data_IF_769031926021
#
_entry.id   IF_769031926021
#
_cell.length_a   1.000
_cell.length_b   1.000
_cell.length_c   1.000
_cell.angle_alpha   90.00
_cell.angle_beta   90.00
_cell.angle_gamma   90.00
#
_symmetry.space_group_name_H-M   'P 1'
#
loop_
_entity.id
_entity.type
_entity.pdbx_description
1 polymer ?
#
# COMPACT_ATOMS: atom_id res chain seq x y z
N UNK A 1 6.22 2.08 7.61
CA UNK A 1 6.29 1.04 7.11
C UNK A 1 4.89 1.28 5.94
N UNK A 2 4.51 1.88 4.84
CA UNK A 2 3.32 1.85 3.79
C UNK A 2 3.49 1.61 3.01
N UNK A 3 2.71 0.80 1.91
CA UNK A 3 2.87 0.34 0.43
C UNK A 3 1.34 0.82 -0.57
N UNK A 4 2.15 1.33 -1.34
CA UNK A 4 1.03 1.38 -1.93
C UNK A 4 0.05 0.60 -2.74
N UNK A 5 -1.58 1.02 -2.75
CA UNK A 5 -2.58 0.33 -2.94
C UNK A 5 -1.86 -0.27 -4.72
N UNK A 6 -2.88 -0.84 -5.25
CA UNK A 6 -3.20 -1.36 -6.47
C UNK A 6 -3.70 -0.84 -7.07
N UNK A 7 -4.34 -0.15 -8.67
CA UNK A 7 -4.89 0.90 -9.43
C UNK A 7 -6.57 0.05 -9.10
N UNK A 8 -7.07 -1.28 -9.02
CA UNK A 8 -8.23 -1.57 -8.53
C UNK A 8 -8.77 -0.88 -7.15
N UNK A 9 -7.68 -1.16 -6.05
CA UNK A 9 -7.83 -1.45 -5.14
C UNK A 9 -7.86 0.61 -4.56
N UNK A 10 -7.27 1.54 -5.27
CA UNK A 10 -7.25 3.14 -5.41
C UNK A 10 -8.39 3.39 -5.89
N UNK A 11 -9.13 2.72 -6.67
CA UNK A 11 -10.51 3.46 -7.34
C UNK A 11 -11.43 2.97 -6.18
N UNK A 12 -11.35 1.76 -5.74
CA UNK A 12 -12.31 1.05 -5.06
C UNK A 12 -12.50 2.15 -3.41
N UNK A 13 -11.33 2.30 -2.86
CA UNK A 13 -11.26 3.15 -1.43
C UNK A 13 -10.70 4.53 -1.46
N UNK A 14 -10.65 4.94 -2.93
CA UNK A 14 -9.95 6.51 -3.05
C UNK A 14 -8.63 6.74 -2.06
N UNK A 15 -7.97 5.67 -1.83
CA UNK A 15 -6.68 5.72 -0.57
C UNK A 15 -5.56 5.77 -2.09
N UNK A 16 -4.72 6.31 -1.52
CA UNK A 16 -3.37 6.16 -2.57
C UNK A 16 -2.37 4.60 -1.63
N UNK A 17 -2.27 4.69 -0.40
CA UNK A 17 -1.66 3.83 0.01
C UNK A 17 -2.20 3.50 1.59
N UNK A 18 -1.57 2.31 2.11
CA UNK A 18 -2.29 1.69 3.60
C UNK A 18 -0.93 0.73 4.34
N UNK A 19 -0.53 1.24 5.30
CA UNK A 19 0.25 0.81 6.61
C UNK A 19 -0.09 -1.47 6.03
N UNK A 20 1.43 -2.07 5.52
CA UNK A 20 1.42 -3.01 5.29
C UNK A 20 0.92 -3.87 6.37
N UNK A 21 0.43 -4.99 6.41
CA UNK A 21 0.00 -5.92 7.71
C UNK A 21 0.19 -7.56 7.45
N UNK A 22 0.69 -8.08 7.81
CA UNK A 22 0.47 -9.66 8.11
C UNK A 22 -1.01 -10.55 6.75
N UNK A 23 -0.63 -11.20 6.24
CA UNK A 23 -1.42 -11.94 5.76
C UNK A 23 -2.16 -10.85 4.32
N UNK A 24 -1.61 -9.45 4.12
CA UNK A 24 -1.60 -9.01 2.87
C UNK A 24 -1.52 -8.96 1.67
N UNK A 25 -1.76 -9.36 0.45
CA UNK A 25 -1.57 -10.35 -0.19
C UNK A 25 -0.79 -8.65 -1.33
N UNK A 26 0.53 -8.89 -1.50
CA UNK A 26 1.63 -7.99 -2.37
C UNK A 26 2.12 -8.58 -3.62
N UNK A 27 2.56 -7.60 -4.51
CA UNK A 27 3.47 -8.07 -5.88
C UNK A 27 4.88 -7.04 -5.57
N UNK A 28 5.37 -7.57 -6.29
CA UNK A 28 6.71 -7.09 -6.16
C UNK A 28 6.83 -6.29 -7.32
N UNK A 29 7.40 -4.94 -7.18
CA UNK A 29 7.51 -3.71 -8.47
C UNK A 29 8.57 -3.64 -8.48
N UNK A 30 9.64 -3.46 -7.86
CA UNK A 30 11.20 -3.10 -8.08
C UNK A 30 12.30 -4.30 -7.58
N UNK A 31 13.18 -4.17 -7.94
CA UNK A 31 14.67 -5.35 -7.45
C UNK A 31 14.52 -6.49 -8.42
N UNK A 32 15.33 -7.71 -8.16
CA UNK A 32 15.75 -8.35 -8.66
C UNK A 32 14.23 -9.52 -8.68
N UNK A 33 13.42 -9.39 -7.64
CA UNK A 33 12.44 -10.34 -7.64
C UNK A 33 10.99 -9.53 -8.19
N UNK A 34 10.93 -8.81 -9.07
CA UNK A 34 10.00 -7.94 -9.72
C UNK A 34 9.40 -9.47 -10.45
N UNK A 35 8.02 -8.97 -10.60
CA UNK A 35 7.54 -9.86 -11.41
C UNK A 35 7.08 -10.90 -11.45
N UNK A 36 7.71 -11.75 -9.87
CA UNK A 36 7.32 -12.84 -9.52
C UNK A 36 5.55 -12.53 -8.95
N UNK A 37 5.22 -13.59 -9.04
CA UNK A 37 3.36 -13.91 -8.63
C UNK A 37 2.88 -12.99 -7.30
N UNK A 38 1.79 -12.94 -7.20
CA UNK A 38 1.41 -12.48 -6.08
C UNK A 38 1.74 -12.99 -4.44
N UNK A 39 2.41 -12.61 -3.50
CA UNK A 39 2.55 -13.26 -2.75
C UNK A 39 1.96 -12.68 -1.51
N UNK A 40 1.62 -13.82 -0.19
CA UNK A 40 1.05 -13.25 1.14
C UNK A 40 2.43 -12.61 2.22
N UNK A 41 2.47 -11.69 2.69
CA UNK A 41 2.97 -11.30 3.39
C UNK A 41 2.85 -12.13 4.79
N UNK A 42 4.18 -12.97 5.32
CA UNK A 42 4.29 -13.91 6.05
C UNK A 42 5.01 -12.84 7.70
N UNK A 43 5.39 -11.99 7.04
CA UNK A 43 5.45 -11.24 8.55
C UNK A 43 6.40 -9.61 8.19
N UNK A 44 5.78 -8.72 9.26
CA UNK A 44 6.81 -8.05 9.07
C UNK A 44 7.27 -7.35 10.19
N UNK A 45 8.97 -7.15 9.47
CA UNK A 45 9.76 -6.93 10.73
C UNK A 45 10.49 -5.65 11.07
N UNK A 46 9.89 -5.01 11.32
CA UNK A 46 9.54 -2.97 11.86
C UNK A 46 11.21 -2.64 11.96
N UNK A 47 11.87 -3.82 13.43
CA UNK A 47 13.32 -3.06 13.76
C UNK A 47 14.06 -2.70 11.99
N UNK A 48 14.23 -3.94 11.36
CA UNK A 48 14.91 -3.68 9.83
C UNK A 48 13.78 -2.92 8.74
N UNK A 49 12.70 -2.25 9.21
CA UNK A 49 12.28 -1.58 8.10
C UNK A 49 12.00 -2.78 6.97
N UNK A 50 11.56 -4.06 7.28
CA UNK A 50 11.32 -5.06 5.76
C UNK A 50 10.32 -5.72 6.36
N UNK A 51 9.83 -6.28 4.73
CA UNK A 51 9.03 -7.35 4.92
C UNK A 51 9.46 -8.82 4.24
N UNK A 52 8.71 -9.67 4.66
CA UNK A 52 8.64 -10.84 4.38
C UNK A 52 7.40 -11.77 3.30
N UNK A 53 7.89 -12.25 2.16
CA UNK A 53 6.90 -12.74 1.42
C UNK A 53 7.02 -14.38 1.48
N UNK A 54 5.84 -14.59 1.13
CA UNK A 54 5.81 -16.35 0.98
C UNK A 54 6.85 -16.74 0.13
N UNK A 55 6.47 -16.38 -0.93
CA UNK A 55 7.26 -16.77 -2.52
C UNK A 55 8.55 -16.29 -2.37
N UNK A 56 8.74 -15.37 -2.06
CA UNK A 56 9.87 -14.41 -2.14
C UNK A 56 11.39 -15.77 -0.97
N UNK A 57 11.75 -16.00 -1.75
CA UNK A 57 13.15 -17.12 -1.07
C UNK A 57 14.37 -16.78 -1.75
N UNK A 58 15.15 -17.66 -0.98
CA UNK A 58 16.91 -17.88 -1.46
C UNK A 58 17.25 -19.32 -1.21
N UNK A 59 17.41 -19.66 -1.90
CA UNK A 59 18.46 -20.68 -0.96
C UNK A 59 19.97 -20.47 -0.56
N UNK A 60 19.86 -21.29 0.55
CA UNK A 60 21.56 -21.12 1.35
C UNK A 60 22.17 -22.04 0.81
N UNK A 61 23.50 -22.11 0.99
CA UNK A 61 24.11 -23.42 0.48
C UNK A 61 24.43 -24.98 1.12
N UNK A 62 23.54 -24.66 2.31
CA UNK A 62 22.85 -25.66 3.25
C UNK A 62 21.91 -26.23 2.43
N UNK A 63 20.94 -25.81 1.44
CA UNK A 63 19.48 -26.24 1.20
C UNK A 63 18.63 -25.78 1.27
N UNK A 64 18.63 -24.95 2.52
CA UNK A 64 17.47 -24.38 3.36
C UNK A 64 17.36 -23.08 2.61
N UNK A 65 15.98 -22.84 3.08
CA UNK A 65 15.38 -22.12 1.87
C UNK A 65 15.16 -21.06 3.34
N UNK A 66 15.14 -19.32 2.85
CA UNK A 66 15.31 -18.18 3.76
C UNK A 66 14.24 -17.34 2.80
N UNK A 67 13.40 -16.34 3.61
CA UNK A 67 12.67 -15.32 3.08
C UNK A 67 13.83 -14.24 3.19
N UNK A 68 13.79 -13.62 1.94
CA UNK A 68 14.56 -12.34 1.05
C UNK A 68 13.32 -11.02 1.46
N UNK A 69 14.69 -10.07 2.37
CA UNK A 69 13.86 -8.92 2.68
C UNK A 69 13.40 -8.18 1.95
N UNK A 70 12.04 -7.54 1.58
CA UNK A 70 12.22 -6.51 0.64
C UNK A 70 11.67 -4.91 1.61
N UNK A 71 11.90 -4.08 0.56
CA UNK A 71 11.09 -2.71 1.33
C UNK A 71 9.96 -2.54 1.04
N UNK A 72 8.62 -2.07 1.84
CA UNK A 72 7.71 -1.98 1.67
C UNK A 72 7.06 -0.98 0.61
N UNK A 73 7.84 0.14 0.28
CA UNK A 73 8.27 0.86 -1.04
C UNK A 73 7.90 0.26 -2.21
N UNK A 74 8.83 -0.91 -2.44
CA UNK A 74 9.15 -1.83 -3.47
C UNK A 74 7.85 -2.55 -4.03
N UNK A 75 6.77 -2.38 -3.07
CA UNK A 75 6.00 -3.46 -3.16
C UNK A 75 4.70 -2.50 -3.75
N UNK A 76 2.99 -3.44 -4.46
CA UNK A 76 2.18 -2.65 -4.53
C UNK A 76 1.12 -3.97 -3.78
N UNK A 77 0.18 -3.45 -2.60
CA UNK A 77 -0.80 -4.15 -2.16
C UNK A 77 -2.07 -4.18 -3.35
N UNK A 78 -2.11 -5.84 -3.33
CA UNK A 78 -3.27 -6.15 -4.68
C UNK A 78 -4.50 -6.49 -3.44
N UNK A 79 -4.27 -7.16 -2.70
CA UNK A 79 -5.66 -7.92 -1.27
C UNK A 79 -5.31 -7.73 -0.15
N UNK A 80 -6.31 -6.42 0.11
CA UNK A 80 -6.17 -6.06 2.01
C UNK A 80 -6.86 -7.34 2.48
N UNK A 81 -6.29 -7.23 3.96
CA UNK A 81 -6.87 -8.28 4.84
C UNK A 81 -7.78 -6.97 6.19
N UNK A 82 -8.91 -7.06 5.06
CA UNK A 82 -9.84 -6.10 6.23
C UNK A 82 -10.16 -6.60 7.57
N UNK A 83 -9.65 -5.44 8.75
CA UNK A 83 -10.75 -5.73 9.98
C UNK A 83 -11.24 -4.63 10.11
N UNK A 84 -12.28 -4.31 11.39
CA UNK A 84 -13.00 -2.95 11.41
C UNK A 84 -11.94 -2.18 11.30
N UNK A 85 -10.43 -2.19 12.06
CA UNK A 85 -9.73 -0.99 12.36
C UNK A 85 -9.08 -0.55 11.06
N UNK A 86 -9.39 -1.85 10.37
CA UNK A 86 -8.62 -1.01 8.53
C UNK A 86 -9.86 -0.63 8.03
N UNK A 87 -11.18 -0.74 7.80
CA UNK A 87 -12.30 -0.33 7.17
C UNK A 87 -12.31 0.89 7.62
N UNK A 88 -12.10 1.58 8.98
CA UNK A 88 -12.15 2.76 9.89
C UNK A 88 -11.16 3.90 9.16
N UNK A 89 -10.02 3.18 8.95
CA UNK A 89 -8.32 3.99 8.92
C UNK A 89 -8.71 4.35 6.69
N UNK A 90 -9.11 3.20 6.18
CA UNK A 90 -9.79 3.95 4.82
C UNK A 90 -10.48 4.64 4.81
N UNK A 91 -11.67 4.64 5.24
CA UNK A 91 -12.83 5.84 5.53
C UNK A 91 -12.47 7.05 6.05
N UNK A 92 -11.56 7.40 6.87
CA UNK A 92 -10.76 8.27 7.70
C UNK A 92 -10.25 9.14 6.39
N UNK A 93 -8.84 8.27 5.80
CA UNK A 93 -8.02 8.44 4.59
C UNK A 93 -8.82 8.98 3.40
N UNK A 94 -9.85 8.21 3.05
CA UNK A 94 -10.68 8.38 1.68
C UNK A 94 -11.34 9.79 2.10
N UNK A 95 -11.99 10.45 3.22
CA UNK A 95 -12.75 11.87 3.43
C UNK A 95 -11.86 12.85 3.71
N UNK A 96 -10.55 12.55 4.39
CA UNK A 96 -9.52 13.69 4.26
C UNK A 96 -8.96 13.80 2.94
N UNK A 97 -9.38 13.13 2.24
CA UNK A 97 -8.98 13.51 0.24
C UNK A 97 -9.65 14.07 0.09
N UNK A 98 -10.93 13.69 0.28
CA UNK A 98 -12.11 14.44 -0.86
C UNK A 98 -12.45 15.88 -0.13
N UNK A 99 -12.08 16.04 1.21
CA UNK A 99 -12.04 17.65 1.30
C UNK A 99 -11.13 18.23 1.27
N UNK A 100 -9.45 17.61 0.84
CA UNK A 100 -8.12 18.09 0.21
C UNK A 100 -8.64 18.69 -1.43
N UNK A 101 -9.29 17.78 -1.90
CA UNK A 101 -9.66 18.09 -3.18
C UNK A 101 -10.67 19.34 -3.45
N UNK A 102 -11.69 19.56 -2.43
CA UNK A 102 -12.48 20.50 -2.58
C UNK A 102 -11.85 21.83 -2.05
N UNK A 103 -11.04 21.75 -1.46
CA UNK A 103 -10.30 22.98 -0.98
C UNK A 103 -9.32 23.95 -1.77
N UNK A 104 -9.06 22.77 -2.35
CA UNK A 104 -8.09 23.03 -3.83
C UNK A 104 -9.00 23.71 -5.44
N UNK A 105 -9.91 23.43 -5.02
CA UNK A 105 -10.69 23.94 -6.18
C UNK A 105 -11.53 25.32 -5.45
N UNK A 106 -11.23 26.51 -6.40
CA UNK A 106 -12.36 27.67 -6.62
C UNK A 106 -13.18 27.31 -6.99
N UNK A 107 -14.62 27.66 -5.93
CA UNK A 107 -15.26 27.85 -6.74
C UNK A 107 -15.79 28.59 -7.55
N UNK A 108 -16.79 29.10 -8.95
CA UNK A 108 -17.14 30.13 -9.65
C UNK A 108 -17.85 31.15 -9.13
N UNK A 109 -18.41 30.49 -7.96
CA UNK A 109 -19.11 31.99 -6.78
C UNK A 109 -17.56 32.31 -6.12
N UNK A 110 -17.02 32.02 -6.07
CA UNK A 110 -15.33 32.53 -5.09
C UNK A 110 -15.12 32.98 -6.37
N UNK A 111 -14.78 32.99 -7.67
CA UNK A 111 -13.70 33.91 -8.76
C UNK A 111 -14.49 34.94 -9.04
N UNK A 112 -16.60 34.67 -9.20
CA UNK A 112 -17.01 36.14 -8.90
C UNK A 112 -16.66 37.29 -8.10
N UNK A 113 -16.79 36.76 -6.84
CA UNK A 113 -16.77 37.49 -5.50
C UNK A 113 -14.73 38.13 -5.36
N UNK A 114 -14.39 37.55 -6.28
CA UNK A 114 -13.38 38.06 -6.09
C UNK A 114 -12.73 39.28 -7.52
N UNK A 115 -13.78 39.14 -8.34
CA UNK A 115 -13.62 40.05 -9.46
C UNK A 115 -14.81 41.47 -9.45
N UNK A 116 -15.50 40.79 -8.58
CA UNK A 116 -16.11 42.67 -7.74
C UNK A 116 -15.41 43.22 -6.71
#
# INVERSE_FOLDING_TARGET
>A
MSSPLSKELRQKYNVRSMPIRKDDEVQVVRGHYKGQQIGKVVQVYRKKYVIYIERVQREKANGTTVHVGIHPSKVVITRLKLDKDRKKILERKAKSRQVGKEKGKYKEEMIEKMQE
#
